data_IF_718870739730
#
_entry.id   IF_718870739730
#
_cell.length_a   1.000
_cell.length_b   1.000
_cell.length_c   1.000
_cell.angle_alpha   90.00
_cell.angle_beta   90.00
_cell.angle_gamma   90.00
#
_symmetry.space_group_name_H-M   'P 1'
#
loop_
_entity.id
_entity.type
_entity.pdbx_description
1 polymer ?
#
# COMPACT_ATOMS: atom_id res chain seq x y z
N UNK A 1 24.37 -6.98 -10.14
CA UNK A 1 24.78 -6.34 -9.02
C UNK A 1 24.35 -5.58 -7.94
N UNK A 2 24.02 -6.33 -6.92
CA UNK A 2 23.27 -5.50 -5.11
C UNK A 2 24.37 -4.93 -5.24
N UNK A 3 23.95 -3.51 -4.65
CA UNK A 3 24.50 -2.75 -3.96
C UNK A 3 24.53 -2.89 -2.61
N UNK A 4 26.05 -2.71 -2.01
CA UNK A 4 26.41 -3.49 -0.99
C UNK A 4 26.64 -1.86 -0.18
N UNK A 5 25.05 -1.79 0.12
CA UNK A 5 24.66 -0.43 1.22
C UNK A 5 25.23 -0.61 2.16
N UNK A 6 25.42 -1.66 2.90
CA UNK A 6 26.11 -1.46 4.16
C UNK A 6 27.67 -1.08 4.71
N UNK A 7 28.71 -0.92 3.16
CA UNK A 7 29.53 0.28 3.53
C UNK A 7 29.53 1.82 3.17
N UNK A 8 27.76 2.37 3.37
CA UNK A 8 26.92 3.66 3.62
C UNK A 8 26.59 3.85 4.17
N UNK A 9 25.83 3.11 5.50
CA UNK A 9 24.40 2.92 5.74
C UNK A 9 24.93 2.33 7.19
N UNK A 10 24.66 2.88 8.30
CA UNK A 10 24.71 2.11 9.51
C UNK A 10 22.55 1.72 9.75
N UNK A 11 22.85 0.34 10.65
CA UNK A 11 21.59 -0.09 10.81
C UNK A 11 21.35 0.00 12.25
N UNK A 12 20.36 0.10 13.20
CA UNK A 12 19.97 0.14 14.19
C UNK A 12 18.62 -0.44 14.01
N UNK A 13 19.04 -2.07 14.80
CA UNK A 13 17.85 -2.73 14.91
C UNK A 13 16.94 -2.91 16.21
N UNK A 14 15.56 -1.70 16.53
CA UNK A 14 15.22 -1.81 17.99
C UNK A 14 13.91 -2.96 18.06
N UNK A 15 14.31 -3.18 19.18
CA UNK A 15 12.99 -4.46 19.41
C UNK A 15 12.22 -4.11 20.59
N UNK A 16 12.11 -2.38 20.61
CA UNK A 16 11.60 -1.66 22.02
C UNK A 16 11.95 -0.23 21.56
N UNK A 17 10.97 0.37 20.54
CA UNK A 17 11.07 1.67 20.21
C UNK A 17 10.07 2.68 20.86
N UNK A 18 10.32 2.68 22.62
CA UNK A 18 10.30 3.29 23.23
C UNK A 18 9.15 4.15 23.33
N UNK A 19 7.90 3.32 22.35
CA UNK A 19 6.74 4.30 22.23
C UNK A 19 5.76 3.18 21.68
N UNK A 20 6.07 2.51 20.63
CA UNK A 20 5.68 1.41 19.98
C UNK A 20 5.66 -0.08 20.41
N UNK A 21 4.56 -0.66 20.24
CA UNK A 21 4.72 -2.46 20.24
C UNK A 21 5.33 -2.64 18.98
N UNK A 22 6.25 -2.90 18.49
CA UNK A 22 6.78 -3.29 17.23
C UNK A 22 8.46 -3.37 16.96
N UNK A 23 9.12 -4.01 16.03
CA UNK A 23 10.51 -3.96 15.69
C UNK A 23 10.92 -3.19 14.63
N UNK A 24 11.67 -2.58 14.66
CA UNK A 24 12.10 -1.31 13.70
C UNK A 24 13.75 -1.26 13.41
N UNK A 25 13.64 -1.28 12.26
CA UNK A 25 14.85 -0.96 11.30
C UNK A 25 14.95 0.41 10.95
N UNK A 26 16.15 1.32 11.46
CA UNK A 26 16.86 2.62 11.30
C UNK A 26 17.71 2.51 10.89
N UNK A 27 17.86 3.36 9.89
CA UNK A 27 19.47 3.32 8.63
C UNK A 27 19.78 4.80 8.57
N UNK A 28 20.57 5.19 8.99
CA UNK A 28 21.30 6.57 9.26
C UNK A 28 22.72 6.35 8.47
N UNK A 29 23.20 7.55 7.91
CA UNK A 29 24.40 7.88 7.49
C UNK A 29 25.48 7.83 8.62
N UNK A 30 26.96 7.88 8.27
CA UNK A 30 27.96 7.74 8.44
C UNK A 30 28.11 9.30 9.68
N UNK A 31 27.18 10.73 9.70
CA UNK A 31 26.95 11.35 10.60
C UNK A 31 25.98 11.36 10.90
N UNK A 32 25.41 10.10 11.29
CA UNK A 32 24.11 9.64 12.20
C UNK A 32 23.07 10.58 11.85
N UNK A 33 22.84 11.06 10.61
CA UNK A 33 21.49 11.51 9.62
C UNK A 33 20.54 10.44 9.34
N UNK A 34 18.96 10.40 9.89
CA UNK A 34 18.55 9.13 9.41
C UNK A 34 17.84 9.44 8.20
N UNK A 35 17.63 8.50 7.62
CA UNK A 35 17.43 8.49 6.41
C UNK A 35 16.35 7.66 5.88
N UNK A 36 16.15 6.82 6.43
CA UNK A 36 15.27 5.49 6.44
C UNK A 36 14.41 5.13 7.36
N UNK A 37 13.38 4.20 7.76
CA UNK A 37 13.12 3.84 8.69
C UNK A 37 11.93 2.80 8.27
N UNK A 38 11.87 1.56 9.19
CA UNK A 38 10.94 0.12 8.10
C UNK A 38 10.74 -0.58 9.74
N UNK A 39 9.40 -0.76 10.28
CA UNK A 39 8.97 -0.99 11.42
C UNK A 39 8.32 -1.82 10.70
N UNK A 40 7.81 -2.74 12.16
CA UNK A 40 6.49 -3.78 11.91
C UNK A 40 6.15 -3.81 13.41
N UNK A 41 4.73 -3.32 13.48
CA UNK A 41 3.58 -3.41 14.87
C UNK A 41 2.85 -4.59 15.24
N UNK A 42 2.80 -5.22 16.26
CA UNK A 42 1.72 -5.87 16.37
C UNK A 42 0.93 -5.96 17.13
N UNK A 43 0.59 -4.86 17.58
CA UNK A 43 -0.49 -4.36 18.89
C UNK A 43 -1.99 -4.38 18.47
N UNK A 44 -2.08 -4.27 17.16
CA UNK A 44 -3.59 -4.63 16.29
C UNK A 44 -4.03 -6.16 15.60
N UNK A 45 -5.03 -5.70 15.30
CA UNK A 45 -5.38 -7.16 14.90
C UNK A 45 -4.71 -7.89 13.61
N UNK A 46 -3.65 -7.00 13.03
CA UNK A 46 -2.73 -7.52 11.89
C UNK A 46 -1.80 -6.81 12.37
N UNK A 47 -0.29 -7.45 11.76
CA UNK A 47 0.77 -6.82 11.36
C UNK A 47 0.74 -5.78 11.20
N UNK A 48 1.44 -5.01 11.17
CA UNK A 48 1.36 -2.99 10.08
C UNK A 48 2.52 -3.10 9.70
N UNK A 49 3.40 -3.11 8.29
CA UNK A 49 4.46 -3.01 8.10
C UNK A 49 4.14 -1.28 8.11
N UNK A 50 5.16 -0.52 8.26
CA UNK A 50 5.62 0.97 7.68
C UNK A 50 6.88 1.01 7.20
N UNK A 51 7.10 2.18 5.79
CA UNK A 51 7.57 3.00 6.07
C UNK A 51 8.26 4.39 5.90
N UNK A 52 9.24 4.94 6.62
CA UNK A 52 8.90 6.43 7.02
C UNK A 52 10.47 7.03 6.34
N UNK A 53 10.33 8.30 5.31
CA UNK A 53 11.12 8.76 5.08
C UNK A 53 11.97 9.56 6.37
N UNK A 54 13.07 9.92 6.83
CA UNK A 54 14.23 10.57 7.40
C UNK A 54 14.51 11.44 6.65
N UNK A 55 15.35 12.84 7.55
CA UNK A 55 15.49 14.31 7.07
C UNK A 55 16.50 14.39 6.42
N UNK A 56 17.59 13.21 6.66
CA UNK A 56 18.81 12.93 5.66
C UNK A 56 17.87 12.83 3.89
N UNK A 57 18.81 12.60 3.03
CA UNK A 57 18.95 12.63 1.72
C UNK A 57 18.85 11.01 1.74
N UNK A 58 17.79 10.67 0.72
CA UNK A 58 17.25 9.27 0.68
C UNK A 58 18.23 8.37 -0.24
N UNK A 59 18.74 6.84 0.48
CA UNK A 59 19.68 6.09 -0.58
C UNK A 59 19.03 6.00 -1.94
N UNK A 60 20.07 5.80 -3.08
CA UNK A 60 19.83 5.67 -4.45
C UNK A 60 18.62 4.50 -4.39
N UNK A 61 18.21 4.19 -5.52
CA UNK A 61 16.84 3.24 -5.88
C UNK A 61 16.97 2.01 -5.55
N UNK A 62 18.21 1.34 -6.06
CA UNK A 62 18.38 0.02 -5.87
C UNK A 62 18.89 -0.30 -3.84
N UNK A 63 19.93 0.77 -3.68
CA UNK A 63 20.23 0.47 -2.21
C UNK A 63 18.98 0.80 -1.67
N UNK A 64 18.19 1.73 -1.43
CA UNK A 64 17.12 1.82 -0.36
C UNK A 64 16.25 0.75 -0.87
N UNK A 65 15.52 -0.03 -1.74
CA UNK A 65 14.86 -1.23 -2.25
C UNK A 65 15.25 -2.43 -1.63
N UNK A 66 17.16 -2.61 -1.69
CA UNK A 66 17.42 -3.61 -1.17
C UNK A 66 17.72 -3.47 0.94
N UNK A 67 17.78 -2.34 1.26
CA UNK A 67 17.50 -2.17 2.78
C UNK A 67 16.33 -2.24 2.73
N UNK A 68 15.38 -2.23 2.47
CA UNK A 68 13.87 -2.20 2.82
C UNK A 68 13.30 -3.71 2.43
N UNK A 69 13.59 -4.67 1.76
CA UNK A 69 13.72 -5.95 1.56
C UNK A 69 14.47 -6.76 2.48
N UNK A 70 15.55 -6.30 2.88
CA UNK A 70 16.58 -6.86 3.98
C UNK A 70 15.37 -6.56 5.36
N UNK A 71 15.25 -5.19 5.72
CA UNK A 71 14.27 -4.98 6.49
C UNK A 71 13.23 -5.90 6.94
N UNK A 72 12.45 -6.11 5.87
CA UNK A 72 10.91 -6.76 5.93
C UNK A 72 11.24 -7.99 5.97
N UNK A 73 12.16 -8.84 5.60
CA UNK A 73 12.66 -10.18 5.22
C UNK A 73 12.84 -10.46 6.80
N UNK A 74 13.87 -9.62 7.68
CA UNK A 74 14.10 -9.61 8.88
C UNK A 74 12.57 -9.90 10.09
N UNK A 75 12.21 -8.45 9.63
CA UNK A 75 10.65 -8.48 10.18
C UNK A 75 9.56 -9.31 9.75
N UNK A 76 9.39 -9.79 8.72
CA UNK A 76 8.46 -11.52 8.40
C UNK A 76 8.95 -12.29 9.37
N UNK A 77 10.58 -12.77 9.32
CA UNK A 77 11.11 -13.63 10.01
C UNK A 77 10.73 -13.99 11.74
N UNK A 78 11.02 -12.68 12.07
CA UNK A 78 11.00 -12.59 13.93
C UNK A 78 9.39 -12.69 14.21
N UNK A 79 8.20 -12.46 13.08
CA UNK A 79 6.76 -13.42 13.46
C UNK A 79 6.60 -13.82 13.14
N UNK A 80 7.65 -14.92 12.39
CA UNK A 80 7.26 -16.57 12.04
C UNK A 80 6.25 -16.39 10.89
N UNK A 81 5.98 -14.93 10.24
CA UNK A 81 5.29 -14.99 9.13
C UNK A 81 6.33 -15.85 8.14
N UNK A 82 5.64 -16.87 7.40
CA UNK A 82 6.24 -17.83 6.23
C UNK A 82 6.11 -16.54 5.27
N UNK A 83 6.76 -16.39 4.13
CA UNK A 83 7.20 -16.28 2.29
C UNK A 83 8.05 -17.23 2.08
N UNK A 84 7.66 -18.22 1.77
CA UNK A 84 8.49 -19.40 0.77
C UNK A 84 8.73 -19.43 -0.39
N UNK A 85 7.88 -18.33 -1.41
CA UNK A 85 8.61 -17.89 -2.62
C UNK A 85 8.69 -16.55 -2.81
N UNK A 86 9.16 -15.90 -1.55
CA UNK A 86 9.11 -14.42 -1.32
C UNK A 86 8.36 -13.31 -1.99
N UNK A 87 7.15 -13.86 -1.97
CA UNK A 87 5.79 -12.84 -2.82
C UNK A 87 5.93 -12.15 -1.54
N UNK A 88 5.20 -11.80 -0.15
CA UNK A 88 4.86 -11.36 0.61
C UNK A 88 5.79 -10.38 0.60
N UNK A 89 7.46 -10.71 1.13
CA UNK A 89 8.18 -9.61 1.11
C UNK A 89 8.61 -8.47 0.05
N UNK A 90 8.25 -9.24 -0.73
CA UNK A 90 8.57 -8.52 -1.97
C UNK A 90 7.69 -7.64 -2.17
N UNK A 91 5.98 -7.53 -1.82
CA UNK A 91 4.79 -7.01 -1.90
C UNK A 91 4.76 -5.94 -1.22
N UNK A 92 5.18 -6.54 -0.07
CA UNK A 92 4.78 -5.42 0.79
C UNK A 92 6.63 -4.36 0.77
N UNK A 93 7.64 -4.74 0.81
CA UNK A 93 8.58 -4.06 0.45
C UNK A 93 8.46 -3.03 -0.98
N UNK A 94 7.99 -3.56 -1.73
CA UNK A 94 7.11 -2.53 -3.54
C UNK A 94 6.02 -1.36 -2.50
N UNK A 95 5.73 -1.90 -1.47
CA UNK A 95 4.41 -0.77 -1.24
C UNK A 95 4.99 0.33 -0.28
N UNK A 96 6.13 -0.19 0.28
CA UNK A 96 6.41 0.80 1.74
C UNK A 96 7.47 1.08 0.71
N UNK A 97 7.96 1.41 -0.63
CA UNK A 97 8.74 2.43 -1.34
C UNK A 97 7.57 3.04 -1.63
N UNK A 98 6.68 3.27 -2.18
CA UNK A 98 6.18 4.16 -2.23
C UNK A 98 6.02 5.77 -1.04
N UNK A 99 6.86 5.46 0.21
CA UNK A 99 7.09 6.42 1.01
C UNK A 99 8.18 6.92 0.65
N UNK A 100 8.74 6.71 -0.44
CA UNK A 100 10.29 7.38 -0.98
C UNK A 100 9.59 8.47 -2.37
N UNK A 101 8.59 8.30 -2.57
CA UNK A 101 8.24 8.94 -3.90
C UNK A 101 7.71 10.55 -3.74
N UNK A 102 8.08 11.03 -4.81
CA UNK A 102 7.27 12.50 -5.06
C UNK A 102 6.23 12.37 -5.87
N UNK A 103 5.03 12.10 -5.71
CA UNK A 103 4.05 11.77 -6.58
C UNK A 103 3.19 13.37 -7.69
N UNK A 104 3.76 13.37 -8.67
CA UNK A 104 3.24 14.66 -9.56
C UNK A 104 1.66 13.85 -9.86
N UNK A 105 1.08 12.76 -10.12
CA UNK A 105 -0.62 12.55 -10.52
C UNK A 105 -0.34 11.29 -9.97
N UNK A 106 -1.49 11.11 -10.17
CA UNK A 106 -2.73 9.39 -10.11
C UNK A 106 -3.29 9.77 -11.67
N UNK A 107 -3.13 8.23 -11.87
CA UNK A 107 -4.13 7.67 -12.96
C UNK A 107 -4.37 6.06 -12.73
N UNK A 108 -5.82 6.07 -13.40
CA UNK A 108 -6.14 4.71 -12.96
C UNK A 108 -7.61 3.93 -13.84
N UNK A 109 -7.59 2.64 -14.50
CA UNK A 109 -8.41 2.02 -15.18
C UNK A 109 -10.17 2.14 -13.74
N UNK A 110 -10.95 3.39 -13.67
CA UNK A 110 -11.90 3.09 -13.15
C UNK A 110 -13.10 2.24 -13.05
N UNK A 111 -13.28 1.02 -12.07
CA UNK A 111 -14.42 0.09 -11.94
C UNK A 111 -15.75 1.03 -12.12
N UNK A 112 -16.85 0.77 -12.99
CA UNK A 112 -18.49 1.14 -12.80
C UNK A 112 -18.44 0.62 -11.02
N UNK A 113 -19.34 1.10 -10.23
CA UNK A 113 -20.16 0.73 -8.92
C UNK A 113 -21.50 -0.19 -9.29
N UNK A 114 -21.89 -0.01 -10.79
CA UNK A 114 -23.02 -1.20 -11.18
C UNK A 114 -23.00 -1.08 -12.37
N UNK A 115 -22.85 -2.40 -13.36
CA UNK A 115 -22.91 -2.80 -14.69
C UNK A 115 -24.28 -3.53 -14.58
N UNK A 116 -24.49 -3.32 -15.93
CA UNK A 116 -25.61 -4.32 -16.67
C UNK A 116 -25.50 -5.38 -17.71
N UNK A 117 -26.38 -6.20 -18.04
CA UNK A 117 -25.89 -6.10 -19.24
C UNK A 117 -25.06 -6.58 -20.02
N UNK A 118 -24.03 -7.26 -20.74
CA UNK A 118 -22.78 -7.55 -21.33
C UNK A 118 -21.85 -6.16 -20.82
N UNK A 119 -21.79 -5.74 -19.16
CA UNK A 119 -20.37 -4.73 -18.63
C UNK A 119 -20.46 -3.31 -19.16
N UNK A 120 -22.15 -2.92 -19.31
CA UNK A 120 -22.65 -1.90 -19.50
C UNK A 120 -22.26 -1.45 -18.14
N UNK A 121 -21.61 -0.10 -17.96
CA UNK A 121 -21.53 0.59 -16.95
C UNK A 121 -23.22 2.01 -16.48
N UNK A 122 -23.65 1.36 -15.52
CA UNK A 122 -25.23 1.69 -14.81
C UNK A 122 -24.74 2.90 -14.07
N UNK A 123 -23.83 2.88 -13.05
CA UNK A 123 -23.39 3.75 -12.58
C UNK A 123 -22.38 3.58 -12.32
N UNK A 124 -21.27 5.55 -12.14
CA UNK A 124 -19.74 5.87 -11.72
C UNK A 124 -19.75 6.29 -10.39
N UNK A 125 -18.30 6.17 -9.66
CA UNK A 125 -18.42 6.74 -8.09
C UNK A 125 -18.45 8.44 -8.70
N UNK A 126 -19.13 8.70 -7.48
CA UNK A 126 -18.92 10.60 -7.55
C UNK A 126 -18.30 10.73 -5.96
N UNK A 127 -17.77 12.34 -6.15
CA UNK A 127 -16.55 12.71 -5.20
C UNK A 127 -17.80 12.44 -4.00
N UNK A 128 -18.75 12.38 -3.67
CA UNK A 128 -19.35 12.90 -2.45
C UNK A 128 -19.73 11.32 -2.12
N UNK A 129 -19.41 10.31 -3.10
CA UNK A 129 -18.86 8.58 -2.42
C UNK A 129 -18.08 8.92 -1.77
N UNK A 130 -16.89 9.25 -1.57
CA UNK A 130 -15.81 8.77 -0.97
C UNK A 130 -15.06 7.67 -0.88
N UNK A 131 -15.64 7.05 -2.01
CA UNK A 131 -14.70 5.84 -2.76
C UNK A 131 -14.90 5.97 -3.65
N UNK A 132 -13.87 5.12 -4.67
CA UNK A 132 -13.68 4.84 -6.19
C UNK A 132 -13.27 3.08 -6.24
N UNK A 133 -13.69 2.51 -7.04
CA UNK A 133 -13.00 1.24 -7.18
C UNK A 133 -12.32 1.39 -8.67
N UNK A 134 -11.19 1.02 -8.42
CA UNK A 134 -10.33 0.78 -9.73
C UNK A 134 -9.56 -0.66 -9.79
N UNK A 135 -9.20 -0.71 -11.80
CA UNK A 135 -8.69 -2.41 -12.10
C UNK A 135 -7.56 -2.24 -11.78
N UNK A 136 -6.77 -1.02 -11.63
CA UNK A 136 -5.19 -0.61 -11.29
C UNK A 136 -5.41 0.73 -11.08
N UNK A 137 -4.35 1.33 -10.50
CA UNK A 137 -3.74 2.42 -10.25
C UNK A 137 -2.14 3.16 -10.57
N UNK A 138 -1.54 3.91 -10.87
CA UNK A 138 -0.40 3.99 -11.32
C UNK A 138 -0.31 5.55 -10.30
N UNK A 139 0.73 5.64 -9.57
CA UNK A 139 1.17 6.89 -9.34
C UNK A 139 2.52 6.80 -10.38
N UNK A 140 2.23 8.17 -11.03
CA UNK A 140 3.49 8.67 -11.51
C UNK A 140 4.57 9.66 -11.09
N UNK A 141 5.51 9.26 -10.42
CA UNK A 141 6.83 10.18 -9.58
C UNK A 141 7.55 10.84 -10.94
N UNK A 142 8.27 11.94 -10.61
CA UNK A 142 9.58 12.55 -11.08
C UNK A 142 10.42 11.62 -11.68
N UNK A 143 10.73 10.50 -11.31
CA UNK A 143 12.20 9.40 -11.48
C UNK A 143 11.24 8.07 -11.64
N UNK A 144 10.39 7.68 -11.24
CA UNK A 144 9.60 6.23 -11.48
C UNK A 144 8.23 5.95 -11.12
N UNK A 145 7.38 5.46 -12.04
CA UNK A 145 5.90 5.05 -11.68
C UNK A 145 6.13 4.07 -10.85
N UNK A 146 4.78 3.55 -10.59
CA UNK A 146 4.16 2.50 -9.22
C UNK A 146 2.89 1.77 -9.95
N UNK A 147 2.71 0.83 -9.98
CA UNK A 147 1.86 0.40 -10.42
C UNK A 147 1.36 -0.55 -9.54
N UNK A 148 -0.12 -0.30 -8.92
CA UNK A 148 -1.13 -0.75 -7.65
C UNK A 148 -2.19 -1.77 -9.22
N UNK A 149 -2.21 -2.99 -8.46
CA UNK A 149 -3.16 -3.78 -9.38
C UNK A 149 -3.70 -4.69 -8.14
N UNK A 150 -4.78 -5.61 -8.33
CA UNK A 150 -4.54 -6.61 -7.40
C UNK A 150 -4.11 -8.04 -8.11
N UNK A 151 -3.85 -8.89 -6.68
CA UNK A 151 -3.21 -9.93 -6.74
C UNK A 151 -4.22 -11.07 -6.50
N UNK A 152 -4.48 -12.10 -7.15
CA UNK A 152 -5.15 -13.36 -6.62
C UNK A 152 -4.35 -14.40 -6.11
N UNK A 153 -5.33 -14.83 -4.82
CA UNK A 153 -4.50 -15.80 -4.06
C UNK A 153 -5.71 -16.94 -3.72
N UNK A 154 -5.92 -17.90 -4.87
CA UNK A 154 -7.02 -18.82 -4.77
C UNK A 154 -8.15 -18.34 -4.98
N UNK A 155 -8.78 -17.87 -3.83
CA UNK A 155 -10.57 -17.31 -3.80
C UNK A 155 -10.20 -16.03 -3.27
N UNK A 156 -9.16 -15.30 -3.03
CA UNK A 156 -9.04 -14.22 -2.21
C UNK A 156 -8.26 -13.17 -3.09
N UNK A 157 -8.51 -12.30 -3.06
CA UNK A 157 -7.94 -10.79 -3.88
C UNK A 157 -6.93 -10.25 -2.88
N UNK A 158 -5.71 -9.63 -2.70
CA UNK A 158 -5.26 -8.37 -2.02
C UNK A 158 -4.85 -7.34 -2.90
N UNK A 159 -4.05 -6.35 -2.65
CA UNK A 159 -3.19 -5.14 -3.29
C UNK A 159 -1.85 -6.06 -3.84
N UNK A 160 -1.33 -5.86 -4.89
CA UNK A 160 -0.23 -6.00 -5.40
C UNK A 160 0.48 -4.49 -5.70
N UNK A 161 2.21 -4.76 -5.47
CA UNK A 161 2.46 -3.25 -5.98
C UNK A 161 3.61 -3.67 -6.80
N UNK A 162 3.85 -3.37 -8.22
CA UNK A 162 4.78 -3.09 -8.88
C UNK A 162 5.37 -2.36 -9.35
N UNK A 163 6.91 -2.12 -9.32
CA UNK A 163 7.42 -0.82 -9.89
C UNK A 163 7.70 -0.83 -11.41
N UNK A 164 8.07 0.33 -11.78
CA UNK A 164 7.98 0.06 -13.56
C UNK A 164 7.85 -0.49 -14.74
N UNK A 165 5.93 -0.34 -14.64
CA UNK A 165 5.25 -1.09 -15.32
C UNK A 165 5.05 -0.43 -16.78
N UNK A 166 5.59 -0.53 -17.95
CA UNK A 166 4.86 -0.19 -19.19
C UNK A 166 3.40 -0.44 -19.73
N UNK A 167 2.26 -0.01 -18.78
CA UNK A 167 1.24 0.22 -18.81
C UNK A 167 0.71 1.35 -19.87
N UNK A 168 -0.17 0.85 -20.34
CA UNK A 168 -0.75 2.88 -21.43
C UNK A 168 -2.29 2.69 -20.68
N UNK A 169 -2.32 3.50 -20.21
CA UNK A 169 -4.18 4.49 -19.62
C UNK A 169 -4.54 4.33 -21.03
N UNK A 170 -5.98 3.35 -21.36
CA UNK A 170 -6.35 3.12 -22.47
C UNK A 170 -7.36 5.05 -23.10
N UNK A 171 -6.97 4.81 -24.45
CA UNK A 171 -7.58 5.87 -24.54
C UNK A 171 -9.23 6.53 -24.53
N UNK A 172 -10.20 4.97 -24.56
CA UNK A 172 -11.31 5.40 -24.73
C UNK A 172 -12.19 4.48 -23.47
N UNK A 173 -12.77 4.38 -22.81
CA UNK A 173 -13.45 3.20 -21.81
C UNK A 173 -14.30 2.20 -22.45
N UNK A 174 -14.21 1.15 -21.87
CA UNK A 174 -14.56 -0.28 -22.45
C UNK A 174 -14.90 -0.77 -21.44
N UNK A 175 -16.20 -1.27 -22.07
CA UNK A 175 -17.57 -2.23 -20.65
C UNK A 175 -17.75 -1.30 -19.58
N UNK A 176 -17.23 -1.48 -18.21
CA UNK A 176 -17.62 -1.02 -17.13
C UNK A 176 -16.21 -0.22 -16.25
N UNK A 177 -15.23 -0.47 -17.44
CA UNK A 177 -14.09 0.56 -17.12
C UNK A 177 -13.61 1.99 -17.89
N UNK A 178 -13.60 3.08 -17.18
CA UNK A 178 -13.09 4.24 -17.73
C UNK A 178 -11.70 4.43 -17.43
N UNK A 179 -10.74 5.47 -18.01
CA UNK A 179 -9.85 6.01 -17.98
C UNK A 179 -9.67 6.91 -16.80
N UNK A 180 -8.89 7.02 -15.46
CA UNK A 180 -8.98 8.48 -14.86
C UNK A 180 -7.67 8.63 -14.84
N UNK A 181 -7.54 10.23 -14.60
CA UNK A 181 -6.37 11.22 -14.47
C UNK A 181 -6.53 12.11 -13.41
N UNK A 182 -7.75 12.25 -12.46
CA UNK A 182 -7.96 13.25 -11.56
C UNK A 182 -8.81 11.96 -10.39
N UNK A 183 -7.45 10.88 -10.16
CA UNK A 183 -7.82 10.72 -8.71
C UNK A 183 -7.46 11.14 -7.30
N UNK A 184 -8.49 10.83 -7.13
CA UNK A 184 -8.56 12.05 -5.38
C UNK A 184 -7.47 11.79 -4.59
N UNK A 185 -6.06 11.02 -4.97
CA UNK A 185 -5.25 10.46 -3.78
C UNK A 185 -3.96 11.28 -3.51
N UNK A 186 -3.37 11.12 -2.48
CA UNK A 186 -2.47 12.10 -1.74
C UNK A 186 -1.26 12.18 -3.28
N UNK A 187 -0.78 13.45 -3.02
CA UNK A 187 -0.14 14.36 -4.13
C UNK A 187 1.09 14.51 -3.79
N UNK A 188 2.53 14.85 -4.16
CA UNK A 188 3.75 15.48 -3.33
C UNK A 188 4.60 14.42 -2.59
N UNK A 189 5.32 14.62 -1.78
CA UNK A 189 5.91 13.56 -1.14
C UNK A 189 5.36 12.93 -0.03
N UNK A 190 5.41 11.60 -0.16
CA UNK A 190 4.88 10.63 0.53
C UNK A 190 5.83 10.31 1.84
N UNK A 191 5.72 11.00 2.97
CA UNK A 191 6.01 10.71 4.00
C UNK A 191 6.15 9.57 5.04
N UNK A 192 5.20 8.90 4.49
CA UNK A 192 5.02 7.37 5.58
C UNK A 192 4.19 6.26 4.63
N UNK A 193 4.26 5.25 4.62
CA UNK A 193 3.45 4.30 3.97
C UNK A 193 3.00 3.41 5.33
N UNK A 194 2.13 2.77 5.26
CA UNK A 194 1.93 1.66 6.79
C UNK A 194 1.05 0.85 5.30
N UNK A 195 1.55 -0.56 6.16
CA UNK A 195 0.87 -1.87 4.76
C UNK A 195 0.13 -2.96 6.04
N UNK A 196 -1.25 -3.11 5.89
CA UNK A 196 -1.25 -4.25 6.29
C UNK A 196 -1.61 -5.83 6.30
N UNK A 197 -0.67 -6.20 6.71
CA UNK A 197 -0.77 -7.83 6.62
C UNK A 197 -1.96 -9.06 7.07
N UNK A 198 -2.58 -9.32 6.61
CA UNK A 198 -4.24 -9.28 7.05
C UNK A 198 -3.72 -11.54 7.05
N UNK A 199 -2.98 -11.80 8.12
CA UNK A 199 -2.45 -13.66 8.30
C UNK A 199 -4.36 -13.80 8.57
N UNK A 200 -5.23 -13.58 9.00
CA UNK A 200 -6.62 -14.07 9.44
C UNK A 200 -7.69 -14.48 8.16
N UNK A 201 -7.37 -13.56 6.74
CA UNK A 201 -8.10 -13.91 5.68
C UNK A 201 -8.15 -15.56 5.52
N UNK A 202 -9.57 -15.86 5.13
CA UNK A 202 -10.02 -17.48 5.14
C UNK A 202 -9.79 -17.53 3.71
N UNK A 203 -9.50 -18.68 3.20
CA UNK A 203 -9.43 -18.58 1.34
C UNK A 203 -8.34 -18.63 0.91
N UNK A 204 -7.34 -17.76 1.16
CA UNK A 204 -6.17 -17.74 0.61
C UNK A 204 -4.85 -19.44 0.95
N UNK A 205 -3.80 -19.63 -0.08
CA UNK A 205 -3.19 -20.56 0.07
C UNK A 205 -1.81 -19.90 0.78
N UNK A 206 -1.45 -18.55 0.72
CA UNK A 206 -0.74 -17.68 1.53
C UNK A 206 -0.89 -17.41 3.06
N UNK A 207 0.39 -17.66 4.00
CA UNK A 207 -0.43 -17.10 5.47
C UNK A 207 -0.53 -15.70 5.82
N UNK A 208 -0.99 -14.65 4.37
CA UNK A 208 -1.53 -13.53 4.53
C UNK A 208 -1.53 -13.26 3.72
N UNK A 209 -2.43 -12.04 2.95
CA UNK A 209 -2.56 -10.67 2.11
C UNK A 209 -2.31 -9.28 2.65
N UNK A 210 -1.82 -8.88 1.35
CA UNK A 210 -1.59 -7.18 1.68
C UNK A 210 -2.75 -6.83 0.99
N UNK A 211 -4.29 -6.19 2.12
CA UNK A 211 -5.29 -6.12 2.02
C UNK A 211 -5.39 -4.48 1.81
N UNK A 212 -4.66 -4.00 3.13
CA UNK A 212 -4.78 -2.22 2.77
C UNK A 212 -3.41 -1.70 2.77
N UNK A 213 -3.65 -0.27 2.59
CA UNK A 213 -2.28 0.22 2.79
C UNK A 213 -2.79 2.16 2.82
N UNK A 214 -2.25 2.78 3.48
CA UNK A 214 -2.60 3.96 4.05
C UNK A 214 -1.57 4.72 3.66
N UNK A 215 -1.56 5.60 2.77
CA UNK A 215 -0.30 6.98 2.64
C UNK A 215 -0.30 8.06 2.95
N UNK A 216 0.68 8.37 3.70
CA UNK A 216 0.42 9.77 4.24
C UNK A 216 1.32 11.12 3.73
N UNK A 217 0.48 11.94 3.30
CA UNK A 217 1.04 12.94 2.87
C UNK A 217 1.16 13.73 3.75
N UNK A 218 2.05 15.65 3.10
CA UNK A 218 1.77 16.48 4.07
C UNK A 218 0.73 17.41 4.46
N UNK A 219 -0.64 17.29 3.67
CA UNK A 219 -1.78 17.59 4.08
C UNK A 219 -3.05 16.53 4.26
N UNK A 220 -2.72 15.91 4.09
CA UNK A 220 -3.74 14.46 3.85
C UNK A 220 -2.99 12.88 3.70
N UNK A 221 -4.14 11.99 4.31
CA UNK A 221 -3.80 10.71 4.07
C UNK A 221 -4.49 10.25 2.66
N UNK A 222 -4.38 9.06 2.05
CA UNK A 222 -5.41 7.94 1.35
C UNK A 222 -5.33 6.76 1.48
N UNK A 223 -6.14 6.50 1.67
CA UNK A 223 -6.09 4.73 1.99
C UNK A 223 -6.95 4.04 0.92
N UNK A 224 -5.87 3.03 0.43
CA UNK A 224 -6.39 1.73 -0.39
C UNK A 224 -6.81 0.63 0.06
N UNK A 225 -8.09 -0.12 -0.21
CA UNK A 225 -8.13 -1.41 -0.36
C UNK A 225 -8.22 -2.44 -1.43
N UNK A 226 -7.68 -3.56 -1.24
CA UNK A 226 -8.64 -4.09 -1.57
C UNK A 226 -9.96 -4.89 -1.45
N UNK A 227 -10.35 -3.98 -2.20
CA UNK A 227 -12.48 -4.61 -2.48
C UNK A 227 -12.70 -4.27 -3.63
N UNK A 228 -14.20 -4.59 -4.25
CA UNK A 228 -15.35 -4.57 -5.11
C UNK A 228 -16.47 -4.32 -4.52
N UNK A 229 -17.08 -3.00 -5.37
CA UNK A 229 -18.41 -2.58 -5.34
C UNK A 229 -19.53 -3.70 -5.79
N UNK A 230 -20.33 -4.43 -6.04
CA UNK A 230 -21.35 -5.26 -6.23
C UNK A 230 -22.77 -3.79 -6.41
N UNK A 231 -22.78 -3.04 -5.86
CA UNK A 231 -23.57 -2.04 -5.75
C UNK A 231 -23.16 -0.48 -5.26
N UNK A 232 -23.35 0.27 -5.10
CA UNK A 232 -23.76 1.97 -4.34
C UNK A 232 -23.31 1.42 -3.38
N UNK A 233 -24.09 0.17 -2.07
CA UNK A 233 -24.02 0.32 -1.07
C UNK A 233 -23.77 -1.18 -0.52
N UNK A 234 -23.02 -2.14 -1.60
CA UNK A 234 -22.88 -3.41 -1.46
C UNK A 234 -21.21 -3.36 -1.89
N UNK A 235 -20.43 -3.99 -0.80
CA UNK A 235 -18.84 -3.69 -0.84
C UNK A 235 -18.40 -5.22 -0.23
N UNK A 236 -17.67 -5.73 -1.13
CA UNK A 236 -17.17 -6.73 -1.07
C UNK A 236 -15.67 -6.45 -0.64
N UNK A 237 -14.48 -7.35 0.47
CA UNK A 237 -13.16 -7.48 1.33
C UNK A 237 -12.74 -8.41 0.04
N UNK A 238 -11.35 -8.16 -0.32
CA UNK A 238 -10.42 -9.10 -1.14
C UNK A 238 -10.82 -9.92 -2.19
N UNK A 239 -11.85 -8.70 -3.09
CA UNK A 239 -12.10 -8.29 -4.53
C UNK A 239 -11.26 -7.92 -5.32
N UNK A 240 -12.02 -8.06 -6.94
CA UNK A 240 -10.73 -7.78 -7.85
C UNK A 240 -10.60 -6.22 -8.03
N UNK A 241 -10.87 -5.56 -7.75
CA UNK A 241 -10.42 -4.09 -7.38
C UNK A 241 -9.91 -3.21 -5.95
N UNK A 242 -9.16 -2.23 -6.28
CA UNK A 242 -8.28 -1.08 -5.72
C UNK A 242 -9.32 -0.41 -5.15
N UNK A 243 -9.64 -0.41 -4.18
CA UNK A 243 -10.57 1.06 -3.88
C UNK A 243 -10.09 1.98 -2.99
N UNK A 244 -9.89 3.45 -3.14
CA UNK A 244 -9.47 4.42 -3.36
C UNK A 244 -10.74 5.17 -2.24
N UNK A 245 -9.73 5.40 -0.98
CA UNK A 245 -10.94 6.51 0.34
C UNK A 245 -9.87 6.93 1.01
N UNK A 246 -10.43 8.21 1.42
CA UNK A 246 -9.41 9.37 2.19
C UNK A 246 -8.41 9.09 3.17
N UNK A 247 -9.32 8.32 3.96
CA UNK A 247 -8.50 7.81 5.22
C UNK A 247 -9.23 6.61 6.03
N UNK A 248 -8.94 6.06 6.89
CA UNK A 248 -9.52 4.89 7.63
C UNK A 248 -10.43 4.83 8.04
N UNK A 249 -10.95 6.01 8.83
CA UNK A 249 -12.13 6.93 9.67
C UNK A 249 -13.56 6.10 8.16
N UNK A 250 -13.13 6.80 6.68
CA UNK A 250 -14.05 6.54 5.84
C UNK A 250 -14.00 5.41 5.68
N UNK A 251 -13.20 4.45 5.17
CA UNK A 251 -13.49 2.64 5.98
C UNK A 251 -14.31 1.98 6.69
N UNK A 252 -14.01 2.48 8.26
CA UNK A 252 -14.74 2.19 8.97
C UNK A 252 -16.09 2.26 9.49
N UNK A 253 -16.30 3.85 8.66
CA UNK A 253 -18.04 3.95 8.10
C UNK A 253 -18.93 2.74 7.53
N UNK A 254 -18.17 2.23 6.65
CA UNK A 254 -18.83 0.88 5.34
C UNK A 254 -19.11 -0.05 6.24
N UNK A 255 -20.28 -0.55 5.81
CA UNK A 255 -20.40 -1.78 5.65
C UNK A 255 -19.98 -2.73 4.80
N UNK A 256 -18.80 -3.57 5.34
CA UNK A 256 -17.96 -4.17 4.67
C UNK A 256 -18.58 -5.69 4.32
N UNK A 257 -18.37 -6.43 3.58
CA UNK A 257 -18.34 -7.90 3.55
C UNK A 257 -17.45 -8.49 3.14
N UNK A 258 -16.72 -9.53 3.87
CA UNK A 258 -17.32 -9.72 5.34
C UNK A 258 -16.92 -8.48 6.07
N UNK A 259 -17.35 -8.07 7.36
CA UNK A 259 -17.13 -7.43 8.21
C UNK A 259 -15.58 -7.19 8.06
N UNK A 260 -15.08 -5.76 7.99
CA UNK A 260 -13.42 -4.99 8.08
C UNK A 260 -13.27 -5.57 9.41
N UNK A 261 -12.22 -5.86 9.82
CA UNK A 261 -11.38 -6.18 11.16
C UNK A 261 -10.93 -4.39 11.24
N UNK A 262 -10.83 -3.85 12.19
CA UNK A 262 -10.13 -2.23 12.66
C UNK A 262 -8.94 -2.39 12.97
N UNK A 263 -8.06 -1.46 12.43
CA UNK A 263 -6.75 -1.91 12.61
C UNK A 263 -6.62 0.05 12.94
N UNK A 264 -5.55 0.81 13.77
CA UNK A 264 -5.26 2.08 13.71
C UNK A 264 -3.91 2.62 13.11
N UNK A 265 -3.73 3.74 12.40
CA UNK A 265 -2.51 4.25 12.38
C UNK A 265 -1.81 4.38 12.76
N UNK A 266 -0.11 4.05 12.96
CA UNK A 266 0.75 4.24 13.70
C UNK A 266 1.38 5.49 14.24
N UNK A 267 0.75 6.79 13.64
CA UNK A 267 1.12 7.76 13.91
C UNK A 267 -0.53 8.86 13.30
N UNK A 268 -0.54 9.74 14.37
CA UNK A 268 -1.66 10.90 14.54
C UNK A 268 -0.66 11.99 13.79
N UNK A 269 -0.30 12.72 13.07
CA UNK A 269 0.58 13.75 12.91
C UNK A 269 -0.16 15.22 13.47
N UNK A 270 0.57 15.33 14.24
CA UNK A 270 0.47 16.32 15.87
C UNK A 270 0.81 16.21 17.09
N UNK A 271 1.00 15.96 17.58
CA UNK A 271 1.50 15.36 19.43
C UNK A 271 3.53 15.37 19.33
#
# INVERSE_FOLDING_TARGET
MTSDWRSRWLVTVASDVLTRDGIGWEFTTLRQEDVWAVFREDGGAFPVFSAARGEGALPPPDALEAMTREAVADLLAAADLADGDGWIMKNISAALLLASLDVLAWEGEEWALESGDDDVALAWAMPADGRTPFAWLRARGSDRDFLISIYQDDAVFGLSFVSNVDLQLPGTDHGSLRSRRDVPLVVGGIKKVEVVLDTLVEGGSAPGLVTEVLLHGDASTSLLIAAESYSHNEWHLYDESVVVLPDVAAADALDWIPPRRNWRPTEVPGR
#
